data_IF_298802632730
#
_entry.id   IF_298802632730
#
_cell.length_a   1.000
_cell.length_b   1.000
_cell.length_c   1.000
_cell.angle_alpha   90.00
_cell.angle_beta   90.00
_cell.angle_gamma   90.00
#
_symmetry.space_group_name_H-M   'P 1'
#
loop_
_entity.id
_entity.type
_entity.pdbx_description
1 polymer ?
#
# COMPACT_ATOMS: atom_id res chain seq x y z
N UNK A 1 -2.17 24.88 -0.07
CA UNK A 1 -0.84 23.56 0.02
C UNK A 1 -1.21 22.64 -1.14
N UNK A 2 -1.26 22.48 -2.27
CA UNK A 2 -1.36 21.71 -3.20
C UNK A 2 -0.86 20.59 -3.27
N UNK A 3 -1.20 19.43 -2.48
CA UNK A 3 -0.36 18.25 -2.71
C UNK A 3 -1.02 17.57 -3.67
N UNK A 4 0.04 17.68 -4.49
CA UNK A 4 -0.58 16.57 -5.92
C UNK A 4 0.04 15.76 -5.67
N UNK A 5 -1.32 14.32 -5.37
CA UNK A 5 -1.08 13.18 -5.15
C UNK A 5 -0.81 12.25 -6.03
N UNK A 6 0.70 12.19 -6.14
CA UNK A 6 1.37 10.34 -6.79
C UNK A 6 0.77 9.20 -6.04
N UNK A 7 -0.56 8.76 -6.07
CA UNK A 7 -0.65 8.18 -4.68
C UNK A 7 -0.41 6.76 -5.16
N UNK A 8 0.46 6.25 -4.92
CA UNK A 8 0.90 4.82 -5.11
C UNK A 8 0.27 3.78 -3.65
N UNK A 9 -1.04 3.58 -4.05
CA UNK A 9 -2.12 3.22 -3.19
C UNK A 9 -1.90 1.08 -2.27
N UNK A 10 -1.66 0.83 -1.43
CA UNK A 10 -1.37 -0.03 -1.38
C UNK A 10 -2.93 -0.54 -0.08
N UNK A 11 -3.64 -0.86 -0.54
CA UNK A 11 -4.61 -1.39 0.70
C UNK A 11 -5.38 -3.19 0.38
N UNK A 12 -5.38 -3.62 2.19
CA UNK A 12 -5.62 -4.57 2.32
C UNK A 12 -7.05 -4.64 2.91
N UNK A 13 -7.70 -5.21 1.89
CA UNK A 13 -9.50 -5.30 1.83
C UNK A 13 -9.87 -6.68 2.09
N UNK A 14 -10.81 -7.11 3.48
CA UNK A 14 -11.82 -8.02 3.42
C UNK A 14 -13.09 -7.54 3.42
N UNK A 15 -13.34 -7.97 1.88
CA UNK A 15 -14.68 -7.64 1.32
C UNK A 15 -16.07 -7.78 2.47
N UNK A 16 -16.49 -6.95 2.72
CA UNK A 16 -18.14 -6.66 3.03
C UNK A 16 -19.41 -6.61 1.41
N UNK A 17 -20.08 -6.94 2.25
CA UNK A 17 -21.39 -7.74 0.43
C UNK A 17 -22.75 -6.60 0.89
N UNK A 18 -22.97 -5.79 -0.09
CA UNK A 18 -24.01 -4.90 0.10
C UNK A 18 -24.96 -6.07 -1.62
N UNK A 19 -26.13 -6.40 -0.38
CA UNK A 19 -27.39 -6.97 -1.38
C UNK A 19 -28.25 -5.76 -2.22
N UNK A 20 -28.50 -5.76 -3.42
CA UNK A 20 -29.06 -4.89 -4.01
C UNK A 20 -30.47 -5.94 -5.07
N UNK A 21 -31.15 -6.22 -4.40
CA UNK A 21 -32.61 -7.33 -5.21
C UNK A 21 -33.04 -6.25 -6.21
N UNK A 22 -33.24 -6.99 -8.03
CA UNK A 22 -34.20 -6.71 -9.05
C UNK A 22 -33.84 -7.56 -9.71
N UNK A 23 -35.16 -8.53 -9.80
CA UNK A 23 -36.36 -8.44 -11.11
C UNK A 23 -35.44 -8.96 -12.30
N UNK A 24 -35.56 -10.31 -12.43
CA UNK A 24 -35.94 -10.86 -13.96
C UNK A 24 -34.86 -9.92 -15.31
N UNK A 25 -33.96 -10.89 -15.74
CA UNK A 25 -33.40 -10.19 -16.72
C UNK A 25 -32.67 -11.55 -17.27
N UNK A 26 -33.55 -12.46 -18.70
CA UNK A 26 -32.83 -13.17 -19.05
C UNK A 26 -31.43 -12.86 -19.95
N UNK A 27 -30.59 -13.12 -19.14
CA UNK A 27 -29.23 -12.52 -20.07
C UNK A 27 -28.57 -13.82 -20.19
N UNK A 28 -27.85 -13.85 -21.38
CA UNK A 28 -26.94 -14.86 -21.69
C UNK A 28 -25.43 -14.36 -21.00
N UNK A 29 -25.03 -15.36 -19.96
CA UNK A 29 -23.97 -14.97 -19.65
C UNK A 29 -22.77 -14.95 -20.58
N UNK A 30 -22.70 -14.24 -21.03
CA UNK A 30 -21.28 -12.97 -21.57
C UNK A 30 -20.64 -12.84 -20.22
N UNK A 31 -19.35 -13.53 -19.65
CA UNK A 31 -18.39 -13.15 -18.19
C UNK A 31 -18.17 -11.69 -18.99
N UNK A 32 -18.24 -11.26 -17.99
CA UNK A 32 -17.69 -9.89 -18.19
C UNK A 32 -16.05 -10.08 -17.54
N UNK A 33 -15.08 -10.23 -18.19
CA UNK A 33 -14.36 -10.19 -18.12
C UNK A 33 -14.08 -8.69 -18.14
N UNK A 34 -13.57 -8.28 -16.72
CA UNK A 34 -12.95 -7.37 -16.10
C UNK A 34 -11.79 -7.47 -16.73
N UNK A 35 -10.94 -6.05 -17.73
CA UNK A 35 -9.80 -6.02 -17.99
C UNK A 35 -8.94 -6.80 -16.97
N UNK A 36 -8.56 -8.04 -17.24
CA UNK A 36 -7.45 -7.97 -15.86
C UNK A 36 -6.29 -6.46 -15.89
N UNK A 37 -6.35 -5.87 -14.92
CA UNK A 37 -5.60 -4.85 -14.78
C UNK A 37 -4.10 -5.77 -14.23
N UNK A 38 -3.12 -5.49 -15.54
CA UNK A 38 -2.02 -6.03 -15.84
C UNK A 38 -1.17 -5.92 -14.02
N UNK A 39 -1.70 -7.10 -13.16
CA UNK A 39 -0.83 -6.77 -11.85
C UNK A 39 0.49 -6.83 -12.32
N UNK A 40 1.16 -6.16 -12.47
CA UNK A 40 3.05 -5.78 -12.09
C UNK A 40 2.78 -6.81 -11.17
N UNK A 41 3.53 -8.04 -11.57
CA UNK A 41 4.28 -8.95 -10.24
C UNK A 41 4.57 -8.45 -8.97
N UNK A 42 4.06 -8.23 -7.87
CA UNK A 42 5.17 -7.87 -6.74
C UNK A 42 6.50 -8.31 -6.92
N UNK A 43 7.19 -7.04 -6.86
CA UNK A 43 8.99 -7.30 -6.68
C UNK A 43 9.23 -7.26 -5.19
N UNK A 44 10.12 -7.78 -4.66
CA UNK A 44 11.00 -8.16 -3.81
C UNK A 44 10.46 -9.36 -3.05
N UNK A 45 11.03 -9.50 -1.35
CA UNK A 45 10.70 -10.69 -0.48
C UNK A 45 9.19 -10.92 -1.01
N UNK A 46 7.87 -10.17 -0.99
CA UNK A 46 6.76 -10.09 -1.32
C UNK A 46 6.45 -11.23 -2.70
N UNK A 47 7.12 -11.09 -3.74
CA UNK A 47 7.35 -11.69 -4.86
C UNK A 47 7.03 -13.32 -4.94
N UNK A 48 7.86 -13.66 -3.52
CA UNK A 48 8.73 -15.11 -3.44
C UNK A 48 7.15 -15.70 -2.37
N UNK A 49 5.96 -14.74 -1.95
CA UNK A 49 5.01 -15.43 -1.05
C UNK A 49 3.94 -15.69 -1.64
N UNK A 50 2.98 -16.83 -1.31
CA UNK A 50 1.96 -16.90 -1.60
C UNK A 50 0.87 -15.64 -1.76
N UNK A 51 -0.51 -15.91 -3.05
CA UNK A 51 -1.04 -14.82 -3.04
C UNK A 51 -1.71 -14.89 -1.28
N UNK A 52 -2.08 -16.00 -1.05
CA UNK A 52 -2.27 -15.88 0.16
C UNK A 52 -1.83 -15.28 1.82
N UNK A 53 -0.49 -14.66 1.16
CA UNK A 53 0.23 -14.10 2.63
C UNK A 53 -0.46 -12.54 2.72
N UNK A 54 -0.85 -12.54 4.47
CA UNK A 54 -1.72 -11.39 4.54
C UNK A 54 -0.53 -10.47 5.22
N UNK A 55 0.77 -10.89 4.76
CA UNK A 55 1.35 -9.99 5.83
C UNK A 55 2.54 -9.04 4.36
N UNK A 56 1.88 -9.32 3.09
CA UNK A 56 2.64 -8.64 1.92
C UNK A 56 1.57 -7.78 1.30
N UNK A 57 1.97 -6.05 1.59
CA UNK A 57 0.81 -5.56 0.71
C UNK A 57 1.52 -4.97 -0.75
N UNK A 58 0.87 -5.07 -1.72
CA UNK A 58 1.18 -4.59 -2.76
C UNK A 58 1.17 -3.12 -3.51
N UNK A 59 1.41 -2.65 -3.47
CA UNK A 59 2.46 -1.26 -4.14
C UNK A 59 1.72 -1.07 -5.87
N UNK A 60 0.30 -0.06 -5.67
CA UNK A 60 0.35 0.20 -7.41
C UNK A 60 0.56 1.54 -7.74
N UNK A 61 1.07 1.54 -8.63
CA UNK A 61 1.89 2.84 -9.53
C UNK A 61 0.94 3.58 -10.04
N UNK A 62 1.21 4.97 -9.94
CA UNK A 62 -0.33 5.63 -10.61
C UNK A 62 0.30 5.79 -12.22
N UNK A 63 -0.16 6.45 -13.23
CA UNK A 63 0.11 6.59 -14.87
C UNK A 63 1.74 7.30 -14.77
N UNK A 64 1.40 8.60 -13.82
CA UNK A 64 3.15 9.25 -13.88
C UNK A 64 4.14 8.30 -13.68
N UNK A 65 3.85 7.58 -13.02
CA UNK A 65 5.44 6.37 -12.47
C UNK A 65 4.92 5.11 -13.12
N UNK A 66 4.05 4.87 -13.90
CA UNK A 66 3.61 3.45 -14.39
C UNK A 66 4.61 2.30 -14.28
N UNK A 67 6.20 2.66 -14.43
CA UNK A 67 7.26 1.73 -14.43
C UNK A 67 7.48 1.66 -13.10
N UNK A 68 7.09 2.18 -12.34
CA UNK A 68 7.62 1.64 -10.80
C UNK A 68 6.47 0.70 -10.24
N UNK A 69 7.45 -0.04 -9.36
CA UNK A 69 6.42 -1.20 -8.26
C UNK A 69 6.99 -1.09 -7.08
N UNK A 70 5.88 -1.81 -6.26
CA UNK A 70 6.60 -2.20 -5.08
C UNK A 70 5.67 -3.22 -4.26
N UNK A 71 6.06 -3.50 -2.87
CA UNK A 71 5.40 -4.10 -1.82
C UNK A 71 6.12 -3.82 -0.30
N UNK A 72 5.27 -3.74 0.61
CA UNK A 72 5.26 -3.31 1.80
C UNK A 72 4.94 -4.55 2.58
N UNK A 73 6.05 -5.28 2.99
CA UNK A 73 6.55 -6.32 4.67
C UNK A 73 5.70 -6.07 5.82
N UNK A 74 4.69 -7.01 6.32
CA UNK A 74 4.61 -6.58 7.63
C UNK A 74 5.18 -7.43 8.76
N UNK A 75 6.28 -6.94 9.21
CA UNK A 75 7.42 -7.97 9.94
C UNK A 75 6.59 -8.38 11.54
N UNK A 76 7.09 -8.81 12.58
CA UNK A 76 6.72 -9.49 13.65
C UNK A 76 7.62 -8.23 14.53
N UNK A 77 7.21 -7.75 15.23
CA UNK A 77 7.49 -7.04 16.39
C UNK A 77 7.80 -8.14 17.85
N UNK A 78 8.67 -8.42 18.09
CA UNK A 78 9.38 -9.54 18.88
C UNK A 78 7.90 -9.26 20.63
N UNK A 79 7.68 -9.60 21.00
CA UNK A 79 7.16 -9.80 22.15
C UNK A 79 7.14 -11.19 22.89
N UNK A 80 6.90 -11.23 24.41
CA UNK A 80 6.76 -12.31 25.48
C UNK A 80 5.92 -13.29 25.37
N UNK A 81 4.58 -12.38 24.69
CA UNK A 81 3.51 -13.24 24.20
C UNK A 81 3.41 -13.61 22.94
N UNK A 82 3.96 -13.74 22.08
CA UNK A 82 4.50 -13.67 20.79
C UNK A 82 4.13 -13.23 19.88
N UNK A 83 2.76 -12.15 20.35
CA UNK A 83 2.85 -11.09 19.37
C UNK A 83 3.07 -9.66 20.43
N UNK A 84 3.17 -8.60 19.31
CA UNK A 84 3.10 -7.05 19.85
C UNK A 84 2.12 -6.82 19.53
N UNK A 85 1.00 -6.18 20.79
CA UNK A 85 -0.29 -5.62 21.13
C UNK A 85 0.18 -4.22 21.81
N UNK A 86 -0.62 -2.79 20.92
CA UNK A 86 -0.66 -1.98 22.22
C UNK A 86 -1.73 -2.28 23.60
N UNK A 87 -1.57 -1.43 24.28
CA UNK A 87 -2.66 -1.65 25.16
C UNK A 87 -3.70 -1.65 25.15
N UNK A 88 -4.43 -1.04 23.96
CA UNK A 88 -5.76 -1.29 23.50
C UNK A 88 -5.87 -2.11 22.27
N UNK A 89 -4.78 -3.20 22.46
CA UNK A 89 -5.15 -3.99 21.64
C UNK A 89 -5.01 -4.16 20.03
N UNK A 90 -4.07 -3.33 19.60
CA UNK A 90 -3.94 -2.99 18.69
C UNK A 90 -2.80 -3.70 18.09
N UNK A 91 -2.55 -4.60 16.84
CA UNK A 91 -1.45 -5.25 16.45
C UNK A 91 -0.29 -4.19 16.14
N UNK A 92 1.05 -4.30 16.64
CA UNK A 92 2.55 -3.68 16.25
C UNK A 92 2.97 -4.41 15.19
N UNK A 93 3.09 -4.09 14.21
CA UNK A 93 3.84 -4.75 12.92
C UNK A 93 5.17 -3.27 12.56
N UNK A 94 6.47 -4.12 12.34
CA UNK A 94 7.45 -3.48 11.47
C UNK A 94 7.64 -3.23 10.14
N UNK A 95 7.55 -2.04 9.52
CA UNK A 95 7.11 -2.11 7.86
C UNK A 95 8.46 -1.96 7.00
N UNK A 96 8.54 -2.47 6.00
CA UNK A 96 9.91 -2.83 5.36
C UNK A 96 9.15 -2.27 3.83
N UNK A 97 9.76 -1.41 3.03
CA UNK A 97 9.14 -1.31 2.09
C UNK A 97 10.39 -1.66 1.07
N UNK A 98 9.78 -2.97 -0.03
CA UNK A 98 10.82 -2.83 -1.56
C UNK A 98 10.23 -2.44 -2.72
N UNK A 99 10.93 -1.57 -3.03
CA UNK A 99 10.58 0.19 -4.19
C UNK A 99 11.36 -0.60 -5.46
N UNK A 100 11.02 -0.29 -6.99
CA UNK A 100 11.89 -0.49 -7.94
C UNK A 100 11.03 0.22 -8.89
N UNK A 101 12.28 1.24 -9.83
CA UNK A 101 11.16 1.80 -10.81
C UNK A 101 10.64 3.31 -10.65
N UNK A 102 10.97 3.68 -9.30
CA UNK A 102 11.07 4.86 -9.45
C UNK A 102 11.87 5.72 -10.01
N UNK A 103 11.20 7.01 -10.62
CA UNK A 103 11.86 8.00 -11.39
C UNK A 103 12.36 8.76 -10.18
N UNK A 104 13.39 9.68 -10.88
CA UNK A 104 14.05 10.66 -9.79
C UNK A 104 12.84 11.79 -9.79
N UNK A 105 12.59 12.38 -8.65
CA UNK A 105 11.67 12.97 -7.95
C UNK A 105 11.60 14.88 -8.87
N UNK A 106 12.83 14.88 -8.85
CA UNK A 106 12.61 16.16 -9.95
C UNK A 106 12.08 15.79 -12.08
N UNK A 107 11.82 15.04 -11.95
CA UNK A 107 11.63 14.27 -13.21
C UNK A 107 9.47 15.13 -13.12
N UNK A 108 9.01 15.03 -12.16
CA UNK A 108 7.67 14.44 -11.31
C UNK A 108 7.01 15.89 -11.40
N UNK A 109 8.48 17.37 -11.20
CA UNK A 109 8.11 18.25 -10.80
C UNK A 109 8.79 18.94 -9.77
N UNK A 110 8.17 20.00 -9.21
CA UNK A 110 9.21 20.66 -7.83
C UNK A 110 9.78 19.41 -6.51
N UNK A 111 9.64 18.28 -6.64
CA UNK A 111 9.52 17.51 -5.80
C UNK A 111 11.49 17.23 -5.71
N UNK A 112 11.56 16.86 -4.29
CA UNK A 112 13.06 16.61 -4.17
C UNK A 112 12.92 14.96 -3.22
N UNK A 113 11.87 13.96 -3.07
CA UNK A 113 12.18 13.64 -2.23
C UNK A 113 10.91 12.46 -2.41
N UNK A 114 10.72 10.93 -2.12
CA UNK A 114 9.63 9.81 -2.19
C UNK A 114 9.33 9.66 -0.57
N UNK A 115 8.01 9.99 0.12
CA UNK A 115 7.64 9.60 1.23
C UNK A 115 7.00 8.52 1.56
N UNK A 116 7.31 8.14 2.54
CA UNK A 116 5.80 6.66 2.88
C UNK A 116 4.99 7.43 3.95
N UNK A 117 3.87 7.00 3.75
CA UNK A 117 2.68 7.86 4.89
C UNK A 117 1.99 6.12 5.38
N UNK A 118 1.20 5.79 6.36
CA UNK A 118 0.14 5.62 6.97
C UNK A 118 -1.07 6.18 7.34
N UNK A 119 -2.11 5.62 6.45
CA UNK A 119 -3.09 6.16 7.02
C UNK A 119 -4.30 5.50 7.19
N UNK A 120 -5.40 5.53 8.36
CA UNK A 120 -6.84 4.68 7.87
C UNK A 120 -7.42 4.78 6.99
N UNK A 121 -8.21 4.19 6.53
CA UNK A 121 -8.85 3.95 5.56
C UNK A 121 -10.17 5.22 5.19
N UNK A 122 -10.64 5.83 6.49
CA UNK A 122 -10.50 7.19 6.46
C UNK A 122 -9.85 8.54 6.43
N UNK A 123 -8.47 8.44 5.95
CA UNK A 123 -7.60 9.66 5.62
C UNK A 123 -7.41 10.23 7.35
N UNK A 124 -7.94 10.08 8.66
CA UNK A 124 -6.78 10.53 9.48
C UNK A 124 -7.60 9.18 10.97
N UNK A 125 -6.16 9.31 11.73
CA UNK A 125 -5.20 10.25 11.18
C UNK A 125 -3.82 9.53 10.05
N UNK A 126 -3.19 10.58 9.31
CA UNK A 126 -2.33 10.29 8.72
C UNK A 126 -0.78 10.35 9.46
N UNK A 127 -0.29 9.58 9.39
CA UNK A 127 1.03 9.58 9.77
C UNK A 127 2.29 9.14 8.63
N UNK A 128 3.60 9.94 8.91
CA UNK A 128 4.94 9.95 8.33
C UNK A 128 5.76 8.75 8.67
N UNK A 129 5.63 7.82 8.12
CA UNK A 129 6.96 6.30 7.64
C UNK A 129 8.07 6.89 7.50
N UNK A 130 8.34 7.81 7.00
CA UNK A 130 10.10 8.02 6.58
C UNK A 130 10.00 8.64 4.90
N UNK A 131 11.19 8.93 4.49
CA UNK A 131 11.57 8.93 3.38
C UNK A 131 11.68 7.18 2.50
N UNK A 132 11.49 7.55 0.94
CA UNK A 132 11.82 6.17 0.39
C UNK A 132 12.77 6.36 -0.72
N UNK A 133 13.24 5.70 -1.30
CA UNK A 133 14.04 5.37 -2.24
C UNK A 133 14.00 3.91 -2.93
N UNK A 134 13.95 3.34 -4.41
CA UNK A 134 14.27 2.27 -4.95
C UNK A 134 15.11 1.59 -3.91
N UNK A 135 14.77 0.13 -3.84
CA UNK A 135 15.56 -0.52 -2.99
C UNK A 135 14.49 -1.17 -1.75
N UNK A 136 15.40 -1.59 -0.48
CA UNK A 136 14.81 -1.91 1.00
C UNK A 136 14.96 -0.80 1.86
N UNK A 137 13.42 -0.22 2.25
CA UNK A 137 13.56 1.23 3.11
C UNK A 137 12.76 0.53 4.65
N UNK A 138 13.38 0.86 5.41
CA UNK A 138 12.81 0.69 6.72
C UNK A 138 12.12 1.59 7.34
N UNK A 139 10.64 1.42 7.35
CA UNK A 139 9.47 2.26 7.71
C UNK A 139 8.97 2.45 9.05
N UNK A 140 9.86 2.04 10.26
CA UNK A 140 8.98 2.01 11.35
C UNK A 140 7.69 0.96 12.04
N UNK A 141 7.25 1.52 12.82
CA UNK A 141 6.35 0.73 13.03
C UNK A 141 5.18 0.86 13.29
N UNK A 142 4.00 0.37 12.63
CA UNK A 142 2.71 0.53 12.88
C UNK A 142 1.38 0.41 13.85
N UNK A 143 0.54 0.86 14.00
CA UNK A 143 -0.35 0.11 15.11
C UNK A 143 -1.50 0.33 15.02
N UNK A 144 -2.03 0.82 13.71
CA UNK A 144 -3.17 0.62 12.72
C UNK A 144 -4.13 -0.84 12.89
N UNK A 145 -4.74 -0.81 13.00
CA UNK A 145 -5.64 -2.61 12.97
C UNK A 145 -5.74 -2.22 11.38
N UNK A 146 -6.27 -1.47 10.83
CA UNK A 146 -6.61 -1.17 8.95
C UNK A 146 -5.84 0.01 9.15
N UNK A 147 -5.24 0.05 7.74
CA UNK A 147 -4.43 1.44 7.12
C UNK A 147 -4.21 1.07 5.83
N UNK A 148 -3.94 2.18 4.86
CA UNK A 148 -3.46 2.62 3.53
C UNK A 148 -1.75 2.91 3.69
N UNK A 149 -0.87 2.19 2.92
CA UNK A 149 0.66 2.54 2.78
C UNK A 149 -0.04 3.41 1.54
N UNK A 150 0.90 4.95 1.77
CA UNK A 150 0.72 5.71 0.26
C UNK A 150 2.23 6.39 0.63
N UNK A 151 2.72 6.37 -1.05
CA UNK A 151 3.96 6.92 -0.98
C UNK A 151 4.01 8.13 -2.41
N UNK A 152 4.05 9.45 -1.62
CA UNK A 152 4.04 10.84 -2.71
C UNK A 152 5.56 11.04 -2.91
N UNK A 153 5.19 12.19 -3.95
CA UNK A 153 6.12 12.78 -4.26
C UNK A 153 6.32 14.23 -3.01
N UNK A 154 7.18 14.35 -2.70
CA UNK A 154 7.61 16.18 -2.17
C UNK A 154 8.83 16.64 -2.31
N UNK A 155 8.60 18.03 -1.58
CA UNK A 155 9.23 19.27 -2.00
C UNK A 155 10.52 19.15 -0.66
N UNK A 156 10.65 18.58 -0.10
CA UNK A 156 11.21 17.97 1.35
C UNK A 156 10.94 16.81 1.89
N UNK A 157 11.91 16.48 2.20
CA UNK A 157 12.01 15.24 3.15
C UNK A 157 11.42 15.48 4.55
N UNK A 158 10.97 16.55 4.77
CA UNK A 158 10.48 16.99 6.25
C UNK A 158 9.22 17.19 6.90
#
# INVERSE_FOLDING_TARGET
>A
MVASFIAIIAAAETNETKVVEAEGFSSKLVAQQQPRQRRVAPSGPCAKRNASDLYCLDLYAVPEVAGANGSVDLGRVPSPFGIAVTPAGHHVHQLTAHIEGLPEPTSLGPYSAYIAWATTPFFEPVIKLGEVDNGVNSLGRIEFNKFLVLITAETSAN
#
